data_IF_443501193985
#
_entry.id   IF_443501193985
#
_cell.length_a   1.000
_cell.length_b   1.000
_cell.length_c   1.000
_cell.angle_alpha   90.00
_cell.angle_beta   90.00
_cell.angle_gamma   90.00
#
_symmetry.space_group_name_H-M   'P 1'
#
loop_
_entity.id
_entity.type
_entity.pdbx_description
1 polymer ?
#
# COMPACT_ATOMS: atom_id res chain seq x y z
N UNK A 1 -25.31 -66.97 -37.12
CA UNK A 1 -24.86 -68.19 -36.58
C UNK A 1 -23.36 -67.78 -35.99
N UNK A 2 -23.07 -67.80 -34.71
CA UNK A 2 -23.69 -68.52 -33.71
C UNK A 2 -23.72 -67.55 -32.11
N UNK A 3 -24.63 -67.82 -31.25
CA UNK A 3 -24.44 -67.14 -30.17
C UNK A 3 -23.60 -68.42 -29.26
N UNK A 4 -23.79 -67.67 -27.73
CA UNK A 4 -23.68 -68.49 -26.13
C UNK A 4 -22.27 -68.57 -25.89
N UNK A 5 -22.01 -67.88 -24.24
CA UNK A 5 -22.48 -67.95 -23.45
C UNK A 5 -21.84 -66.54 -22.71
N UNK A 6 -23.23 -65.95 -21.71
CA UNK A 6 -22.85 -65.60 -20.50
C UNK A 6 -22.38 -66.27 -18.70
N UNK A 7 -21.80 -65.49 -18.47
CA UNK A 7 -21.89 -65.48 -16.93
C UNK A 7 -22.13 -64.70 -15.72
N UNK A 8 -23.14 -64.63 -14.99
CA UNK A 8 -23.61 -63.69 -14.43
C UNK A 8 -22.97 -63.19 -12.88
N UNK A 9 -22.87 -62.09 -12.10
CA UNK A 9 -23.33 -62.22 -10.98
C UNK A 9 -22.51 -62.62 -9.48
N UNK A 10 -21.95 -61.32 -9.00
CA UNK A 10 -22.39 -61.46 -7.56
C UNK A 10 -22.25 -60.37 -6.91
N UNK A 11 -22.90 -59.13 -6.76
CA UNK A 11 -22.63 -58.14 -5.40
C UNK A 11 -22.85 -58.20 -4.64
N UNK A 12 -22.03 -58.17 -3.30
CA UNK A 12 -22.28 -56.97 -2.23
C UNK A 12 -20.98 -56.90 -1.58
N UNK A 13 -20.79 -55.67 -1.24
CA UNK A 13 -20.77 -54.79 -0.05
C UNK A 13 -19.72 -55.35 1.19
N UNK A 14 -18.25 -54.76 1.28
CA UNK A 14 -18.25 -54.17 2.72
C UNK A 14 -17.14 -53.33 2.92
N UNK A 15 -17.36 -52.18 2.93
CA UNK A 15 -15.82 -51.28 3.67
C UNK A 15 -14.38 -51.55 3.33
N UNK A 16 -13.58 -50.85 2.83
CA UNK A 16 -12.27 -50.88 3.71
C UNK A 16 -11.99 -49.55 4.36
N UNK A 17 -10.98 -50.45 5.49
CA UNK A 17 -11.07 -50.17 6.75
C UNK A 17 -9.62 -48.95 6.61
N UNK A 18 -9.74 -48.07 7.43
CA UNK A 18 -9.01 -47.25 7.65
C UNK A 18 -7.41 -47.71 7.92
N UNK A 19 -6.35 -47.65 6.91
CA UNK A 19 -5.29 -48.09 7.34
C UNK A 19 -4.06 -46.55 7.68
N UNK A 20 -3.96 -46.13 8.81
CA UNK A 20 -3.51 -44.75 9.61
C UNK A 20 -1.84 -45.56 9.24
N UNK A 21 -1.54 -44.56 8.15
CA UNK A 21 -0.12 -44.01 7.65
C UNK A 21 0.44 -42.72 8.70
N UNK A 22 1.00 -43.13 9.53
CA UNK A 22 1.84 -41.48 10.67
C UNK A 22 2.25 -40.60 9.59
N UNK A 23 1.82 -39.01 9.61
CA UNK A 23 2.51 -38.26 9.07
C UNK A 23 3.46 -37.99 9.65
N UNK A 24 4.86 -37.38 9.12
CA UNK A 24 5.65 -36.80 10.21
C UNK A 24 5.51 -35.23 10.52
N UNK A 25 5.29 -34.62 11.56
CA UNK A 25 5.26 -33.59 12.22
C UNK A 25 6.17 -33.07 11.75
N UNK A 26 6.22 -31.67 10.72
CA UNK A 26 7.21 -30.81 10.76
C UNK A 26 7.02 -29.76 11.78
N UNK A 27 8.00 -29.90 13.01
CA UNK A 27 8.01 -29.04 14.34
C UNK A 27 8.89 -27.40 13.47
N UNK A 28 7.69 -26.48 13.58
CA UNK A 28 7.91 -24.94 13.10
C UNK A 28 8.74 -24.69 14.15
N UNK A 29 10.28 -24.35 14.17
CA UNK A 29 10.12 -23.48 15.21
C UNK A 29 10.32 -22.11 15.19
N UNK A 30 9.87 -21.73 15.72
CA UNK A 30 9.22 -20.42 16.36
C UNK A 30 10.13 -20.18 16.69
N UNK A 31 11.67 -19.22 16.22
CA UNK A 31 12.28 -18.20 16.75
C UNK A 31 11.92 -17.16 18.00
N UNK A 32 11.32 -17.19 19.04
CA UNK A 32 11.30 -15.86 20.24
C UNK A 32 12.47 -15.59 20.49
N UNK A 33 13.08 -14.68 19.72
CA UNK A 33 14.12 -13.84 20.84
C UNK A 33 13.30 -13.57 22.35
N UNK A 34 13.83 -14.11 23.42
CA UNK A 34 13.80 -13.42 24.42
C UNK A 34 14.44 -12.91 25.08
N UNK A 35 14.67 -11.22 24.84
CA UNK A 35 15.76 -10.99 25.64
C UNK A 35 15.36 -10.99 27.15
N UNK A 36 16.06 -11.80 27.94
CA UNK A 36 16.02 -11.49 29.29
C UNK A 36 16.82 -10.78 29.62
N UNK A 37 16.53 -9.94 31.03
CA UNK A 37 17.83 -9.06 31.73
C UNK A 37 18.40 -10.37 32.64
N UNK A 38 19.63 -9.68 32.76
CA UNK A 38 20.78 -9.76 33.86
C UNK A 38 21.92 -8.66 33.11
N UNK A 39 21.76 -7.85 34.48
CA UNK A 39 22.73 -7.23 34.79
C UNK A 39 22.68 -7.13 36.68
N UNK A 40 23.84 -7.60 36.93
CA UNK A 40 23.63 -8.22 38.41
C UNK A 40 24.32 -7.01 39.10
N UNK A 41 23.51 -5.93 40.48
CA UNK A 41 24.18 -5.29 41.07
C UNK A 41 24.93 -5.92 42.25
N UNK A 42 26.13 -5.35 42.31
CA UNK A 42 27.13 -5.80 43.54
C UNK A 42 26.25 -5.40 44.74
N UNK A 43 26.48 -6.24 45.61
CA UNK A 43 25.78 -6.13 46.92
C UNK A 43 26.80 -5.26 48.20
N UNK A 44 26.52 -4.56 48.82
CA UNK A 44 27.04 -3.86 50.11
C UNK A 44 26.06 -2.87 51.04
N UNK A 45 25.41 -4.02 51.82
CA UNK A 45 24.99 -3.22 53.25
C UNK A 45 25.98 -2.84 54.41
N UNK A 46 25.48 -1.91 55.18
CA UNK A 46 25.02 -2.75 56.71
C UNK A 46 23.86 -1.80 56.79
N UNK A 47 22.98 -2.74 57.16
CA UNK A 47 22.10 -2.07 58.90
C UNK A 47 22.10 -1.69 59.72
N UNK A 48 20.97 -0.83 60.16
CA UNK A 48 20.67 -1.13 61.59
C UNK A 48 18.78 -0.65 61.58
N UNK A 49 18.18 -1.14 62.61
CA UNK A 49 16.65 -1.01 62.31
C UNK A 49 15.98 0.64 63.30
N UNK A 50 14.51 0.48 62.99
CA UNK A 50 13.56 0.24 63.79
C UNK A 50 12.47 1.00 63.00
N UNK A 51 11.51 0.69 63.35
CA UNK A 51 9.61 0.94 62.54
C UNK A 51 8.68 2.27 63.16
N UNK A 52 8.26 3.11 62.74
CA UNK A 52 7.74 4.03 63.06
C UNK A 52 6.18 4.58 62.20
N UNK A 53 5.27 3.94 63.24
CA UNK A 53 3.60 3.99 62.88
C UNK A 53 3.33 4.62 61.39
N UNK A 54 2.33 4.09 61.23
CA UNK A 54 1.38 4.63 59.82
C UNK A 54 0.53 5.60 60.48
N UNK A 55 1.23 6.91 59.83
CA UNK A 55 -0.38 7.93 59.91
C UNK A 55 -0.96 8.42 58.60
N UNK A 56 -2.06 8.23 58.85
CA UNK A 56 -3.42 8.67 57.78
C UNK A 56 -3.20 9.28 56.44
N UNK A 57 -4.07 9.04 55.91
CA UNK A 57 -3.92 9.24 54.36
C UNK A 57 -4.63 10.67 54.06
N UNK A 58 -3.80 11.58 54.07
CA UNK A 58 -4.65 13.40 54.14
C UNK A 58 -4.59 13.53 52.82
N UNK A 59 -6.07 13.66 52.48
CA UNK A 59 -6.60 13.74 50.90
C UNK A 59 -5.75 15.29 50.19
N UNK A 60 -4.97 15.82 49.92
CA UNK A 60 -4.43 16.57 49.64
C UNK A 60 -4.78 17.01 47.72
N UNK A 61 -5.80 17.94 47.81
CA UNK A 61 -6.08 18.15 46.74
C UNK A 61 -5.36 19.32 46.45
N UNK A 62 -4.53 19.49 45.89
CA UNK A 62 -3.92 21.30 45.35
C UNK A 62 -4.24 21.86 44.29
N UNK A 63 -5.73 22.61 44.41
CA UNK A 63 -5.94 23.40 43.28
C UNK A 63 -4.98 24.75 43.68
N UNK A 64 -4.50 25.11 42.46
CA UNK A 64 -4.19 26.18 42.37
C UNK A 64 -3.74 25.91 40.66
N UNK A 65 -5.00 27.08 39.81
CA UNK A 65 -4.81 27.31 39.04
C UNK A 65 -3.70 28.63 38.19
N UNK A 66 -2.74 27.93 37.96
CA UNK A 66 -1.78 29.27 37.11
C UNK A 66 -2.03 28.62 35.77
N UNK A 67 -1.35 29.32 35.15
CA UNK A 67 -2.10 29.21 33.56
C UNK A 67 -0.58 28.42 33.14
N UNK A 68 -0.74 27.34 33.38
CA UNK A 68 0.59 26.50 32.68
C UNK A 68 0.51 26.74 31.42
N UNK A 69 1.42 27.48 30.82
CA UNK A 69 1.49 27.39 29.68
C UNK A 69 1.52 26.10 28.30
N UNK A 70 0.28 26.14 28.18
CA UNK A 70 0.06 24.64 27.48
C UNK A 70 1.21 24.35 26.27
N UNK A 71 1.82 25.90 25.80
CA UNK A 71 3.01 25.39 24.80
C UNK A 71 4.31 25.03 25.14
N UNK A 72 4.43 24.75 26.75
CA UNK A 72 5.78 24.61 27.62
C UNK A 72 5.21 22.99 27.69
N UNK A 73 4.04 22.85 28.16
CA UNK A 73 4.15 21.00 28.61
C UNK A 73 3.81 20.20 27.13
N UNK A 74 2.88 20.91 26.12
CA UNK A 74 2.97 20.09 25.02
C UNK A 74 4.17 19.69 24.31
N UNK A 75 5.48 20.81 24.51
CA UNK A 75 6.62 20.89 23.91
C UNK A 75 7.31 19.49 24.85
N UNK A 76 7.36 20.09 26.11
CA UNK A 76 8.06 18.80 27.02
C UNK A 76 7.70 17.29 26.88
N UNK A 77 5.94 17.41 26.67
CA UNK A 77 5.89 16.28 26.74
C UNK A 77 5.70 15.34 25.07
N UNK A 78 6.28 16.26 23.86
CA UNK A 78 6.67 15.23 22.99
C UNK A 78 8.19 14.57 22.98
N UNK A 79 9.08 15.27 24.01
CA UNK A 79 10.10 14.75 24.13
C UNK A 79 10.48 13.27 24.94
N UNK A 80 9.67 13.50 25.82
CA UNK A 80 9.24 12.53 27.42
C UNK A 80 8.66 11.56 26.67
N UNK A 81 7.87 11.44 25.91
CA UNK A 81 6.97 10.11 25.51
C UNK A 81 7.66 8.89 25.35
N UNK A 82 7.47 7.80 25.95
CA UNK A 82 7.91 6.21 25.76
C UNK A 82 7.30 5.93 24.16
N UNK A 83 5.76 6.15 24.16
CA UNK A 83 5.40 5.87 22.75
C UNK A 83 6.08 5.89 21.18
N UNK A 84 6.45 7.63 21.50
CA UNK A 84 7.21 8.29 20.37
C UNK A 84 8.71 7.25 20.57
N UNK A 85 9.69 7.24 22.06
CA UNK A 85 10.84 6.56 21.93
C UNK A 85 10.70 5.21 21.27
N UNK A 86 9.75 4.35 21.80
CA UNK A 86 9.79 3.13 21.27
C UNK A 86 9.34 3.24 19.84
N UNK A 87 8.70 3.99 18.89
CA UNK A 87 8.53 4.22 17.66
C UNK A 87 9.50 4.42 16.67
N UNK A 88 10.48 5.22 17.23
CA UNK A 88 11.73 5.90 16.94
C UNK A 88 12.78 4.80 16.60
N UNK A 89 12.66 3.72 17.90
CA UNK A 89 13.57 2.85 17.92
C UNK A 89 13.39 1.39 16.83
N UNK A 90 12.01 1.32 16.75
CA UNK A 90 11.38 0.57 15.59
C UNK A 90 11.41 0.48 14.51
N UNK A 91 11.83 1.79 13.83
CA UNK A 91 11.89 2.37 12.86
C UNK A 91 13.03 2.38 12.52
N UNK A 92 14.11 2.21 13.73
CA UNK A 92 15.17 2.34 13.41
C UNK A 92 16.06 4.02 12.92
N UNK A 93 15.28 5.09 13.37
CA UNK A 93 15.69 5.99 12.48
C UNK A 93 16.87 6.39 13.20
N UNK A 94 17.32 7.54 12.21
CA UNK A 94 18.58 8.28 12.24
C UNK A 94 18.66 8.80 13.94
N UNK A 95 19.70 8.95 14.70
CA UNK A 95 19.74 9.70 16.08
C UNK A 95 19.50 11.24 15.60
N UNK A 96 20.27 11.98 14.09
CA UNK A 96 19.75 13.03 14.16
C UNK A 96 17.98 13.31 13.45
N UNK A 97 17.26 12.70 13.75
CA UNK A 97 15.94 12.80 13.86
C UNK A 97 15.26 13.00 15.28
N UNK A 98 14.82 14.03 15.64
CA UNK A 98 14.62 14.44 16.64
C UNK A 98 13.10 13.38 16.99
N UNK A 99 12.76 13.36 18.47
CA UNK A 99 11.35 13.17 18.61
C UNK A 99 9.93 14.61 18.65
N UNK A 100 10.77 15.24 18.90
CA UNK A 100 9.56 16.54 18.40
C UNK A 100 9.04 16.19 17.19
N UNK A 101 10.28 16.64 16.31
CA UNK A 101 9.81 16.21 14.56
C UNK A 101 8.89 15.28 14.27
N UNK A 102 9.04 13.56 14.92
CA UNK A 102 8.17 12.52 14.67
C UNK A 102 7.23 12.83 15.48
N UNK A 103 6.70 13.75 17.05
CA UNK A 103 5.79 14.11 17.45
C UNK A 103 4.89 14.97 16.18
N UNK A 104 5.67 15.49 15.22
CA UNK A 104 4.52 16.60 14.46
C UNK A 104 4.23 15.86 13.64
N UNK A 105 5.12 14.36 13.10
CA UNK A 105 4.31 14.29 12.07
C UNK A 105 3.10 13.42 12.31
N UNK A 106 2.79 12.67 13.17
CA UNK A 106 1.85 12.36 14.39
C UNK A 106 0.54 13.28 14.52
N UNK A 107 0.74 14.47 13.54
CA UNK A 107 -0.73 15.74 14.42
C UNK A 107 -0.66 15.85 13.04
N UNK A 108 -2.49 15.43 12.34
CA UNK A 108 -2.73 15.99 11.34
C UNK A 108 -3.22 17.30 11.12
N UNK A 109 -3.35 18.20 10.07
CA UNK A 109 -4.46 19.62 9.99
C UNK A 109 -5.64 19.57 10.70
N UNK A 110 -6.27 18.53 10.64
CA UNK A 110 -7.78 18.28 10.91
C UNK A 110 -7.46 18.08 12.94
N UNK A 111 -6.18 17.99 13.14
CA UNK A 111 -6.32 18.12 14.93
C UNK A 111 -6.06 19.44 15.20
N UNK A 112 -4.86 19.56 14.45
CA UNK A 112 -4.80 21.15 14.93
C UNK A 112 -4.22 21.96 13.21
N UNK A 113 -5.03 23.26 13.67
CA UNK A 113 -4.81 24.11 12.64
C UNK A 113 -3.68 25.20 12.25
N UNK A 114 -2.75 24.84 13.51
CA UNK A 114 -1.65 26.04 13.11
C UNK A 114 -0.56 24.66 12.23
N UNK A 115 0.00 25.73 11.21
CA UNK A 115 0.72 25.20 10.39
C UNK A 115 2.46 24.59 10.59
N UNK A 116 2.70 25.58 11.69
CA UNK A 116 3.76 24.50 11.82
C UNK A 116 3.57 23.76 13.57
N UNK A 117 2.91 23.48 13.82
CA UNK A 117 2.63 22.34 14.50
C UNK A 117 1.68 20.94 13.96
N UNK A 118 1.20 20.86 12.87
CA UNK A 118 0.47 19.95 12.00
C UNK A 118 1.66 19.55 11.11
N UNK A 119 1.67 18.15 10.33
CA UNK A 119 2.25 17.55 9.54
C UNK A 119 1.98 17.61 7.77
N UNK A 120 1.23 19.03 7.84
CA UNK A 120 0.82 18.77 6.26
C UNK A 120 1.79 19.72 5.17
N UNK A 121 2.63 20.24 6.24
CA UNK A 121 3.72 20.69 4.74
C UNK A 121 4.97 19.66 4.89
N UNK A 122 4.77 18.72 5.08
CA UNK A 122 5.68 17.52 5.61
C UNK A 122 5.17 16.73 5.23
N UNK A 123 4.06 16.20 4.79
CA UNK A 123 3.18 15.15 4.15
C UNK A 123 3.31 15.63 2.51
N UNK A 124 3.04 17.02 2.19
CA UNK A 124 3.51 16.97 0.99
C UNK A 124 4.62 16.92 0.26
N UNK A 125 5.82 17.42 1.34
CA UNK A 125 6.87 17.08 0.55
C UNK A 125 7.63 15.38 0.35
N UNK A 126 7.02 14.72 1.47
CA UNK A 126 7.38 13.23 1.66
C UNK A 126 6.16 12.52 0.55
N UNK A 127 5.07 12.74 0.30
CA UNK A 127 3.82 12.33 -0.74
C UNK A 127 4.88 12.70 -2.33
N UNK A 128 5.61 13.94 -2.91
CA UNK A 128 6.31 13.73 -3.88
C UNK A 128 7.68 12.90 -3.75
N UNK A 129 8.57 13.01 -2.79
CA UNK A 129 9.41 11.88 -2.51
C UNK A 129 8.76 10.72 -2.96
N UNK A 130 7.97 9.95 -2.32
CA UNK A 130 7.70 8.42 -2.31
C UNK A 130 6.85 8.57 -3.99
N UNK A 131 6.53 9.12 -3.94
CA UNK A 131 5.66 8.65 -5.71
C UNK A 131 6.72 8.89 -6.41
N UNK A 132 7.98 9.59 -6.50
CA UNK A 132 9.36 10.06 -7.17
C UNK A 132 10.20 8.50 -7.07
N UNK A 133 10.35 8.13 -6.25
CA UNK A 133 10.91 6.95 -5.84
C UNK A 133 10.65 5.66 -6.17
N UNK A 134 9.26 5.57 -6.12
CA UNK A 134 8.56 4.30 -6.36
C UNK A 134 8.03 4.33 -8.09
N UNK A 135 7.75 5.79 -8.79
CA UNK A 135 7.15 5.38 -10.23
C UNK A 135 9.06 5.67 -10.94
N UNK A 136 10.48 5.78 -10.52
CA UNK A 136 11.45 5.65 -11.19
C UNK A 136 11.79 4.27 -11.21
N UNK A 137 11.99 3.30 -9.56
CA UNK A 137 11.99 2.08 -9.48
C UNK A 137 11.09 1.11 -10.57
N UNK A 138 9.79 1.65 -10.84
CA UNK A 138 8.58 1.10 -11.66
C UNK A 138 9.06 0.86 -13.23
N UNK A 139 9.15 2.41 -13.22
CA UNK A 139 9.82 2.44 -14.76
C UNK A 139 11.35 2.02 -15.34
N UNK A 140 11.90 1.93 -14.16
CA UNK A 140 13.63 1.39 -14.51
C UNK A 140 13.51 0.11 -14.57
N UNK A 141 12.69 -0.90 -13.94
CA UNK A 141 12.07 -2.34 -13.76
C UNK A 141 11.42 -3.22 -14.73
N UNK A 142 10.41 -2.34 -15.27
CA UNK A 142 9.55 -2.21 -16.12
C UNK A 142 9.19 -1.40 -16.81
N UNK A 143 10.37 -0.92 -18.01
CA UNK A 143 9.83 -0.11 -18.78
C UNK A 143 8.78 -0.34 -20.00
N UNK A 144 8.23 -1.32 -19.87
CA UNK A 144 6.95 -1.52 -20.95
C UNK A 144 5.70 -1.46 -20.26
N UNK A 145 5.55 -1.01 -19.18
CA UNK A 145 4.55 -1.16 -18.63
C UNK A 145 3.50 0.22 -18.50
N UNK A 146 2.42 -0.73 -18.95
CA UNK A 146 1.05 0.48 -19.96
C UNK A 146 0.48 1.60 -18.52
N UNK A 147 0.46 2.61 -19.20
CA UNK A 147 0.52 3.42 -17.64
C UNK A 147 -0.89 3.66 -17.01
N UNK A 148 -1.49 2.77 -17.12
CA UNK A 148 -3.14 2.53 -16.33
C UNK A 148 -2.63 1.80 -15.45
N UNK A 149 -1.68 0.57 -15.65
CA UNK A 149 -0.80 -0.66 -14.66
C UNK A 149 -0.16 0.37 -13.87
N UNK A 150 0.81 1.36 -14.38
CA UNK A 150 1.59 2.05 -13.82
C UNK A 150 1.17 2.56 -12.38
N UNK A 151 -0.09 3.68 -12.75
CA UNK A 151 -1.08 4.35 -11.85
C UNK A 151 -1.16 3.07 -10.74
N UNK A 152 -2.03 2.26 -10.91
CA UNK A 152 -2.53 1.13 -10.51
C UNK A 152 -1.63 -0.02 -9.50
N UNK A 153 -0.24 0.44 -10.27
CA UNK A 153 0.78 -0.63 -9.53
C UNK A 153 1.24 0.84 -8.18
N UNK A 154 1.38 2.16 -8.85
CA UNK A 154 1.92 3.11 -7.86
C UNK A 154 1.08 3.46 -6.78
N UNK A 155 -0.66 2.87 -6.56
CA UNK A 155 -1.42 2.46 -5.65
C UNK A 155 -1.62 1.64 -4.66
N UNK A 156 -0.89 0.90 -5.34
CA UNK A 156 -0.58 -0.10 -4.49
C UNK A 156 0.52 -0.74 -3.69
N UNK A 157 1.42 0.85 -4.35
CA UNK A 157 2.58 0.78 -3.28
C UNK A 157 2.68 1.74 -2.40
N UNK A 158 1.93 3.21 -2.47
CA UNK A 158 1.86 4.24 -1.90
C UNK A 158 0.83 4.64 -2.35
N UNK A 159 -0.69 3.72 -2.12
CA UNK A 159 -1.77 4.72 -2.02
C UNK A 159 -2.13 4.26 -0.20
N UNK A 160 -3.23 5.35 0.01
CA UNK A 160 -3.55 5.46 1.26
C UNK A 160 -3.91 3.64 2.37
N UNK A 161 -4.35 3.09 1.58
CA UNK A 161 -4.74 1.89 2.16
C UNK A 161 -4.02 1.18 2.14
N UNK A 162 -2.65 1.01 1.86
CA UNK A 162 -0.95 0.33 2.24
C UNK A 162 -0.24 1.16 3.25
N UNK A 163 -0.61 2.69 3.15
CA UNK A 163 0.20 2.96 4.05
C UNK A 163 -0.52 2.72 5.38
N UNK A 164 -2.28 3.14 5.45
CA UNK A 164 -3.08 2.28 6.73
C UNK A 164 -2.14 1.02 7.16
N UNK A 165 -2.44 0.04 6.72
CA UNK A 165 -1.61 -1.13 6.64
C UNK A 165 -0.48 -1.23 7.55
N UNK A 166 0.50 -0.28 7.03
CA UNK A 166 1.95 0.38 7.32
C UNK A 166 1.82 0.56 8.36
N UNK A 167 1.04 1.43 9.22
CA UNK A 167 0.86 2.10 10.03
C UNK A 167 0.37 1.46 10.76
N UNK A 168 -0.66 0.53 11.10
CA UNK A 168 -0.85 -0.80 11.76
C UNK A 168 0.88 -1.22 11.90
N UNK A 169 1.12 -2.35 11.34
CA UNK A 169 2.46 -2.71 11.33
C UNK A 169 3.67 -1.87 11.87
N UNK A 170 3.82 -0.61 12.13
CA UNK A 170 4.52 0.42 12.42
C UNK A 170 4.37 0.26 13.77
N UNK A 171 3.02 0.20 14.15
CA UNK A 171 2.33 -0.13 15.84
C UNK A 171 2.12 1.15 16.62
N UNK A 172 1.17 2.16 15.34
CA UNK A 172 1.07 3.52 15.62
C UNK A 172 -0.38 3.35 16.03
N UNK A 173 -0.79 3.63 16.86
CA UNK A 173 -2.36 3.89 17.46
C UNK A 173 -3.41 5.24 16.95
N UNK A 174 -4.28 4.87 16.38
CA UNK A 174 -5.23 6.37 16.19
C UNK A 174 -6.20 6.44 17.27
N UNK A 175 -6.03 7.88 17.80
CA UNK A 175 -6.84 8.53 18.75
C UNK A 175 -8.40 8.69 18.33
N UNK A 176 -9.04 8.69 19.57
CA UNK A 176 -10.55 8.79 19.28
C UNK A 176 -10.79 10.38 18.84
N UNK A 177 -10.76 11.23 20.01
CA UNK A 177 -10.49 12.55 19.72
C UNK A 177 -9.20 13.32 19.83
N UNK A 178 -8.92 14.46 19.30
CA UNK A 178 -7.56 15.09 19.43
C UNK A 178 -7.74 15.70 20.35
N UNK A 179 -6.78 16.01 21.55
CA UNK A 179 -6.82 16.94 22.98
C UNK A 179 -5.16 16.86 22.81
N UNK A 180 -5.01 18.22 23.93
CA UNK A 180 -3.44 18.03 24.43
C UNK A 180 -3.29 17.20 25.71
N UNK A 181 -4.27 16.51 25.97
CA UNK A 181 -4.28 15.33 26.99
C UNK A 181 -3.79 14.24 26.24
N UNK A 182 -3.76 13.92 25.18
CA UNK A 182 -3.14 12.94 25.04
C UNK A 182 -2.00 12.99 24.33
N UNK A 183 -1.84 11.60 24.52
CA UNK A 183 0.23 11.60 24.07
C UNK A 183 0.65 11.32 22.89
N UNK A 184 1.50 11.99 23.05
CA UNK A 184 2.31 13.06 21.57
C UNK A 184 2.62 11.55 20.42
N UNK A 185 2.90 10.23 20.87
CA UNK A 185 2.99 9.25 20.46
C UNK A 185 1.78 8.46 19.56
N UNK A 186 0.35 9.22 19.78
CA UNK A 186 -0.83 8.62 19.33
C UNK A 186 -0.72 9.36 17.67
N UNK A 187 -1.56 8.95 17.05
CA UNK A 187 -2.18 9.52 15.59
C UNK A 187 -3.05 10.28 15.89
N UNK A 188 -2.74 11.75 16.08
CA UNK A 188 -3.94 12.62 15.86
C UNK A 188 -4.76 13.15 14.91
N UNK A 189 -6.38 13.11 14.67
CA UNK A 189 -6.92 13.84 13.72
C UNK A 189 -8.31 13.79 13.98
N UNK A 190 -9.25 14.87 13.47
CA UNK A 190 -10.45 14.30 13.80
C UNK A 190 -11.13 13.62 12.77
N UNK A 191 -11.72 12.51 13.73
CA UNK A 191 -12.07 11.19 12.59
C UNK A 191 -13.65 11.72 12.21
N UNK A 192 -13.73 11.78 10.76
CA UNK A 192 -14.63 11.32 9.80
C UNK A 192 -15.82 10.29 10.20
N UNK A 193 -17.09 10.99 10.70
CA UNK A 193 -18.28 9.91 11.10
C UNK A 193 -18.43 9.58 9.91
N UNK A 194 -18.72 7.75 10.24
CA UNK A 194 -19.27 6.66 9.52
C UNK A 194 -20.53 7.40 8.76
N UNK A 195 -20.60 6.93 7.93
CA UNK A 195 -22.19 7.34 6.70
C UNK A 195 -23.21 7.06 7.20
N UNK A 196 -23.26 5.81 7.95
CA UNK A 196 -24.19 5.34 8.20
C UNK A 196 -24.28 5.53 10.10
N UNK A 197 -24.00 6.82 10.48
CA UNK A 197 -23.95 7.41 12.00
C UNK A 197 -25.60 8.15 11.41
N UNK A 198 -26.05 8.35 12.54
CA UNK A 198 -27.10 9.36 12.56
C UNK A 198 -26.85 10.74 12.49
N UNK A 199 -27.25 11.38 11.58
CA UNK A 199 -27.22 13.07 11.77
C UNK A 199 -27.35 14.10 13.09
N UNK A 200 -26.77 14.75 13.12
CA UNK A 200 -26.79 15.57 14.51
C UNK A 200 -28.01 16.37 14.20
N UNK A 201 -29.03 16.30 15.14
CA UNK A 201 -30.38 17.14 15.53
C UNK A 201 -31.53 15.92 14.34
N UNK A 202 -31.13 14.77 13.80
CA UNK A 202 -32.28 14.37 13.05
C UNK A 202 -32.35 12.40 13.22
N UNK A 203 -33.59 11.62 12.59
CA UNK A 203 -33.73 10.95 12.43
C UNK A 203 -32.60 9.97 11.05
N UNK A 204 -32.49 10.87 10.31
CA UNK A 204 -32.10 10.89 9.33
C UNK A 204 -30.30 10.36 9.55
N UNK A 205 -30.06 9.72 8.53
CA UNK A 205 -28.32 9.01 8.87
C UNK A 205 -27.67 10.11 8.08
N UNK A 206 -26.76 10.14 8.32
CA UNK A 206 -25.80 10.92 7.20
C UNK A 206 -25.10 10.73 5.85
N UNK A 207 -25.82 9.57 5.61
CA UNK A 207 -25.18 9.08 3.90
C UNK A 207 -26.47 9.84 3.41
N UNK A 208 -27.82 9.60 3.99
CA UNK A 208 -29.00 10.11 3.59
C UNK A 208 -29.08 11.23 3.10
N UNK A 209 -28.82 12.19 4.38
CA UNK A 209 -28.52 13.92 4.11
C UNK A 209 -27.91 14.06 3.64
N UNK A 210 -26.40 13.66 2.89
CA UNK A 210 -25.66 14.24 1.92
C UNK A 210 -25.64 13.58 0.82
N UNK A 211 -26.70 12.99 0.39
CA UNK A 211 -26.98 12.58 -1.06
C UNK A 211 -27.89 13.78 -1.84
N UNK A 212 -28.73 14.67 -0.81
CA UNK A 212 -28.88 16.10 -1.84
C UNK A 212 -28.12 16.87 -1.84
N UNK A 213 -27.24 16.81 -1.69
CA UNK A 213 -26.38 18.44 -1.14
C UNK A 213 -25.00 17.99 -2.11
N UNK A 214 -24.80 16.85 -2.34
CA UNK A 214 -23.15 16.91 -3.41
C UNK A 214 -23.86 15.42 -3.76
N UNK A 215 -23.95 15.63 -5.25
CA UNK A 215 -23.24 14.39 -6.31
C UNK A 215 -21.61 14.69 -6.42
N UNK A 216 -21.37 13.77 -5.73
CA UNK A 216 -19.99 13.08 -5.83
C UNK A 216 -19.36 13.16 -7.04
N UNK A 217 -18.83 14.64 -7.01
CA UNK A 217 -18.44 15.17 -8.82
C UNK A 217 -16.91 15.07 -8.42
N UNK A 218 -16.63 14.64 -8.74
CA UNK A 218 -14.79 15.19 -9.89
C UNK A 218 -14.64 16.86 -9.67
N UNK A 219 -15.51 17.19 -9.28
CA UNK A 219 -15.45 18.70 -9.10
C UNK A 219 -14.80 19.54 -10.78
N UNK A 220 -15.14 18.83 -11.88
CA UNK A 220 -15.11 19.05 -13.01
C UNK A 220 -16.45 19.48 -14.00
N UNK A 221 -16.19 20.73 -14.68
CA UNK A 221 -17.58 21.23 -15.53
C UNK A 221 -17.88 19.93 -16.85
N UNK A 222 -19.19 20.03 -16.59
CA UNK A 222 -19.72 19.30 -17.46
C UNK A 222 -19.52 17.26 -16.56
N UNK A 223 -19.12 17.31 -15.40
CA UNK A 223 -18.93 16.01 -14.72
C UNK A 223 -20.21 15.16 -15.21
N UNK A 224 -21.31 15.72 -15.31
CA UNK A 224 -22.85 15.17 -15.28
C UNK A 224 -23.05 14.76 -16.76
N UNK A 225 -21.83 14.87 -17.72
CA UNK A 225 -22.09 14.35 -19.12
C UNK A 225 -21.25 12.97 -18.84
N UNK A 226 -20.34 12.40 -18.29
CA UNK A 226 -19.68 11.41 -18.22
C UNK A 226 -18.73 11.39 -19.44
N UNK A 227 -18.48 12.61 -19.83
CA UNK A 227 -17.39 12.84 -20.80
C UNK A 227 -16.39 11.40 -20.69
N UNK A 228 -15.55 11.00 -21.52
CA UNK A 228 -14.35 10.11 -21.11
C UNK A 228 -13.19 10.91 -21.38
N UNK A 229 -12.66 9.75 -20.34
CA UNK A 229 -11.58 10.76 -19.67
C UNK A 229 -10.01 10.08 -20.37
N UNK A 230 -9.20 10.87 -21.25
CA UNK A 230 -7.77 10.12 -22.15
C UNK A 230 -6.86 9.91 -20.86
N UNK A 231 -5.84 8.78 -21.01
CA UNK A 231 -4.70 8.49 -20.27
C UNK A 231 -4.01 9.45 -19.99
N UNK A 232 -3.52 10.45 -21.38
CA UNK A 232 -2.54 11.49 -21.72
C UNK A 232 -2.96 12.66 -20.74
N UNK A 233 -4.40 12.70 -20.50
CA UNK A 233 -4.98 14.40 -19.47
C UNK A 233 -4.64 13.67 -17.75
N UNK A 234 -4.57 12.42 -17.47
CA UNK A 234 -4.60 11.94 -16.81
C UNK A 234 -3.25 12.19 -15.88
N UNK A 235 -2.16 12.44 -16.43
CA UNK A 235 -0.55 12.58 -16.49
C UNK A 235 -0.77 13.62 -15.68
N UNK A 236 -1.46 14.59 -16.48
CA UNK A 236 -1.13 16.68 -16.26
C UNK A 236 -2.07 16.65 -15.23
N UNK A 237 -3.65 16.45 -15.27
CA UNK A 237 -4.32 17.33 -14.37
C UNK A 237 -5.18 16.23 -13.18
N UNK A 238 -4.51 15.03 -13.46
CA UNK A 238 -5.14 14.12 -12.37
C UNK A 238 -3.64 14.42 -11.32
N UNK A 239 -4.25 13.16 -10.13
CA UNK A 239 -3.41 13.40 -8.84
C UNK A 239 -2.07 12.34 -9.38
N UNK A 240 -1.02 11.96 -8.80
CA UNK A 240 -0.05 11.05 -8.80
C UNK A 240 -0.59 9.33 -9.53
N UNK A 241 -1.98 9.12 -8.58
CA UNK A 241 -2.61 7.40 -8.90
C UNK A 241 -2.94 7.33 -10.41
N UNK A 242 -3.39 9.21 -10.87
CA UNK A 242 -4.27 9.07 -12.41
C UNK A 242 -5.47 8.99 -11.59
N UNK A 243 -6.05 9.50 -9.92
CA UNK A 243 -7.45 9.65 -9.69
C UNK A 243 -7.81 11.06 -9.93
N UNK A 244 -8.93 11.77 -10.01
CA UNK A 244 -9.12 12.96 -9.72
C UNK A 244 -8.91 13.41 -8.34
N UNK A 245 -8.35 14.62 -8.62
CA UNK A 245 -8.28 15.35 -7.03
C UNK A 245 -9.76 16.01 -6.67
N UNK A 246 -10.27 15.18 -5.85
CA UNK A 246 -11.57 15.39 -5.26
C UNK A 246 -11.45 16.74 -4.55
N UNK A 247 -10.36 17.25 -4.22
CA UNK A 247 -10.16 18.54 -3.54
C UNK A 247 -9.27 19.37 -4.57
N UNK A 248 -9.36 19.14 -5.75
CA UNK A 248 -8.79 20.38 -6.66
C UNK A 248 -9.36 21.90 -6.20
N UNK A 249 -9.15 22.12 -4.99
CA UNK A 249 -8.72 23.46 -4.64
C UNK A 249 -6.79 23.48 -5.01
N UNK A 250 -6.40 24.27 -6.66
CA UNK A 250 -5.32 24.28 -7.19
C UNK A 250 -4.12 24.22 -5.93
N UNK A 251 -3.04 23.38 -6.71
CA UNK A 251 -2.04 23.59 -6.09
C UNK A 251 -1.40 24.78 -5.92
N UNK A 252 -2.15 26.11 -6.21
CA UNK A 252 -1.55 27.50 -5.56
C UNK A 252 -2.84 27.73 -4.18
N UNK A 253 -3.92 27.03 -3.83
CA UNK A 253 -4.95 27.19 -2.86
C UNK A 253 -4.34 26.45 -1.82
N UNK A 254 -3.53 25.60 -1.62
CA UNK A 254 -3.09 24.69 -0.11
C UNK A 254 -2.78 26.01 0.51
N UNK A 255 -2.22 27.35 -0.21
CA UNK A 255 -1.40 28.60 0.62
C UNK A 255 -2.77 29.54 1.49
N UNK A 256 -3.76 29.26 0.37
CA UNK A 256 -4.67 29.68 0.97
C UNK A 256 -5.67 29.16 2.46
N UNK A 257 -4.91 29.42 3.37
CA UNK A 257 -5.84 28.96 4.76
C UNK A 257 -6.88 28.98 5.47
N UNK A 258 -7.87 29.08 4.30
CA UNK A 258 -9.05 29.87 4.10
C UNK A 258 -10.65 28.90 4.65
N UNK A 259 -10.44 27.23 4.49
CA UNK A 259 -11.08 25.99 4.42
C UNK A 259 -10.53 25.38 5.60
N UNK A 260 -11.22 24.96 6.33
CA UNK A 260 -11.01 24.44 7.77
C UNK A 260 -10.63 22.79 6.82
N UNK A 261 -9.76 22.13 7.03
CA UNK A 261 -9.81 20.54 6.75
C UNK A 261 -10.84 20.23 7.44
N UNK A 262 -11.86 19.46 6.97
CA UNK A 262 -12.81 18.74 7.26
C UNK A 262 -12.55 17.69 7.92
N UNK A 263 -13.26 16.90 8.74
CA UNK A 263 -13.02 15.33 9.33
C UNK A 263 -12.60 14.45 8.00
N UNK A 264 -11.68 13.85 9.01
CA UNK A 264 -10.92 12.57 7.63
C UNK A 264 -10.81 11.38 8.71
N UNK A 265 -10.84 10.37 7.37
CA UNK A 265 -10.91 8.69 7.58
C UNK A 265 -8.95 8.07 8.28
N UNK A 266 -9.50 7.50 8.96
CA UNK A 266 -7.99 7.05 9.18
C UNK A 266 -7.06 6.43 7.87
N UNK A 267 -7.58 5.96 6.80
CA UNK A 267 -6.63 5.75 5.66
C UNK A 267 -5.84 6.78 5.31
N UNK A 268 -6.72 7.91 5.26
CA UNK A 268 -6.22 9.38 4.94
C UNK A 268 -5.07 9.98 5.69
N UNK A 269 -5.66 10.10 7.43
CA UNK A 269 -4.81 10.41 8.32
C UNK A 269 -3.21 9.76 8.51
N UNK A 270 -3.80 8.23 8.15
CA UNK A 270 -2.18 7.33 7.93
C UNK A 270 -1.55 7.69 7.08
N UNK A 271 -1.97 7.99 5.50
CA UNK A 271 -1.22 8.20 4.32
C UNK A 271 -0.13 9.33 5.05
N UNK A 272 -0.83 10.69 5.08
CA UNK A 272 -0.53 11.73 5.69
C UNK A 272 0.51 12.02 6.72
N UNK A 273 0.50 10.96 7.77
CA UNK A 273 1.25 10.62 8.67
C UNK A 273 3.06 10.03 7.94
N UNK A 274 2.48 8.81 7.49
CA UNK A 274 3.74 7.95 6.64
C UNK A 274 4.17 8.80 5.72
N UNK A 275 3.39 9.68 4.99
CA UNK A 275 4.54 10.99 4.04
C UNK A 275 5.06 12.08 4.95
N UNK A 276 4.68 12.66 5.97
CA UNK A 276 5.25 13.61 6.58
C UNK A 276 6.92 13.02 7.26
N UNK A 277 6.65 11.43 7.81
CA UNK A 277 7.91 11.03 8.60
C UNK A 277 8.90 10.64 7.15
N UNK A 278 8.50 10.33 6.37
CA UNK A 278 9.63 10.77 5.01
C UNK A 278 10.00 11.95 4.27
N UNK A 279 9.30 13.20 4.82
CA UNK A 279 9.81 14.07 4.47
C UNK A 279 10.22 14.71 5.42
N UNK A 280 10.14 14.21 6.51
CA UNK A 280 10.65 14.83 7.69
C UNK A 280 12.16 14.21 7.91
N UNK A 281 11.94 12.64 7.34
CA UNK A 281 13.29 12.13 7.27
C UNK A 281 13.89 12.65 6.51
N UNK A 282 13.68 13.09 5.27
CA UNK A 282 14.22 13.91 3.69
C UNK A 282 15.15 15.28 4.37
N UNK A 283 14.39 15.54 5.60
CA UNK A 283 15.07 17.15 6.45
C UNK A 283 16.10 17.18 6.99
N UNK A 284 15.98 15.58 7.58
CA UNK A 284 16.63 15.89 8.50
C UNK A 284 17.94 14.83 8.38
N UNK A 285 17.77 14.03 7.86
CA UNK A 285 18.90 12.47 7.01
C UNK A 285 19.28 13.02 5.70
N UNK A 286 18.56 13.74 4.56
CA UNK A 286 18.62 13.52 3.46
C UNK A 286 18.32 12.56 2.65
N UNK A 287 19.13 12.78 1.66
CA UNK A 287 18.03 11.65 0.48
C UNK A 287 18.36 10.29 0.30
N UNK A 288 19.87 10.28 0.68
CA UNK A 288 20.84 8.83 0.73
C UNK A 288 20.05 8.06 1.92
N UNK A 289 19.86 8.53 2.97
CA UNK A 289 18.59 8.12 4.04
C UNK A 289 17.08 7.64 3.58
N UNK A 290 16.64 8.64 3.23
CA UNK A 290 15.05 8.29 2.91
C UNK A 290 14.89 7.41 1.54
N UNK A 291 16.33 7.26 0.75
CA UNK A 291 16.16 5.90 -0.30
C UNK A 291 16.12 4.43 0.14
N UNK A 292 16.94 4.44 1.29
CA UNK A 292 17.71 3.54 2.24
C UNK A 292 15.88 3.35 2.90
N UNK A 293 15.42 4.13 3.52
CA UNK A 293 14.24 3.77 4.17
C UNK A 293 12.94 3.35 3.32
N UNK A 294 12.74 4.36 2.02
CA UNK A 294 11.91 3.75 1.08
C UNK A 294 12.24 2.19 1.21
N UNK A 295 13.39 1.85 0.29
CA UNK A 295 13.76 0.69 -0.18
C UNK A 295 13.26 -0.84 0.97
N UNK A 296 13.70 -0.35 2.01
CA UNK A 296 13.42 -1.44 3.48
C UNK A 296 12.15 -1.48 3.61
N UNK A 297 10.71 -0.49 3.70
CA UNK A 297 9.37 -0.56 3.98
C UNK A 297 8.46 -0.51 2.93
N UNK A 298 8.78 0.22 1.70
CA UNK A 298 7.93 0.33 0.77
C UNK A 298 7.96 -0.85 -0.42
N UNK A 299 9.50 -0.53 -1.10
CA UNK A 299 9.93 -1.75 -2.03
C UNK A 299 9.79 -3.00 -1.33
N UNK A 300 10.15 -3.17 -0.11
CA UNK A 300 10.34 -4.37 0.56
C UNK A 300 8.82 -5.49 0.38
N UNK A 301 8.08 -4.92 -0.45
CA UNK A 301 6.48 -5.43 -0.06
C UNK A 301 6.82 -6.41 -1.26
N UNK A 302 5.54 -7.33 -1.27
CA UNK A 302 5.57 -7.67 -2.77
C UNK A 302 3.91 -7.73 -3.33
N UNK A 303 4.29 -6.75 -4.52
CA UNK A 303 3.09 -6.45 -5.36
C UNK A 303 3.01 -7.32 -6.39
N UNK A 304 2.22 -8.05 -7.06
CA UNK A 304 2.29 -9.11 -7.94
C UNK A 304 1.53 -8.57 -9.12
N UNK A 305 2.42 -7.45 -9.95
CA UNK A 305 2.13 -6.68 -10.96
C UNK A 305 1.13 -7.90 -11.99
N UNK A 306 1.54 -8.41 -12.52
CA UNK A 306 0.65 -9.64 -13.23
C UNK A 306 -0.79 -9.78 -13.17
N UNK A 307 -1.27 -9.26 -12.10
CA UNK A 307 -2.96 -9.17 -11.74
C UNK A 307 -3.57 -7.47 -11.64
N UNK A 308 -2.60 -6.83 -12.45
CA UNK A 308 -3.32 -5.02 -12.25
C UNK A 308 -3.78 -5.72 -13.80
N UNK A 309 -3.45 -6.38 -14.66
CA UNK A 309 -3.73 -6.13 -15.96
C UNK A 309 -5.12 -6.60 -16.20
N UNK A 310 -5.71 -5.87 -17.29
CA UNK A 310 -7.57 -6.12 -17.56
C UNK A 310 -7.19 -5.76 -18.76
N UNK A 311 -7.16 -6.60 -19.86
CA UNK A 311 -7.49 -6.79 -21.55
C UNK A 311 -8.57 -6.57 -21.84
N UNK A 312 -9.07 -6.02 -22.55
CA UNK A 312 -10.76 -5.82 -23.08
C UNK A 312 -10.73 -6.69 -24.87
N UNK A 313 -9.25 -6.83 -25.52
CA UNK A 313 -9.51 -7.02 -26.42
C UNK A 313 -7.90 -7.81 -27.37
N UNK A 314 -7.13 -8.56 -26.29
CA UNK A 314 -5.97 -9.07 -26.28
C UNK A 314 -5.80 -9.32 -27.62
N UNK A 315 -6.44 -10.20 -28.52
CA UNK A 315 -6.15 -11.00 -29.85
C UNK A 315 -5.86 -9.94 -30.99
N UNK A 316 -6.61 -8.29 -31.05
CA UNK A 316 -6.45 -7.36 -31.08
C UNK A 316 -5.13 -6.78 -31.00
N UNK A 317 -4.90 -6.80 -29.57
CA UNK A 317 -3.62 -5.47 -29.11
C UNK A 317 -2.16 -6.89 -29.47
N UNK A 318 -2.62 -7.68 -29.49
CA UNK A 318 -0.87 -8.99 -30.06
C UNK A 318 -1.20 -8.71 -31.67
N UNK A 319 -1.90 -8.75 -32.07
CA UNK A 319 -1.79 -8.44 -33.93
C UNK A 319 -1.26 -7.39 -34.10
N UNK A 320 -1.87 -6.32 -33.76
CA UNK A 320 -1.05 -4.95 -33.86
C UNK A 320 0.37 -4.86 -32.94
N UNK A 321 0.60 -6.02 -31.78
CA UNK A 321 2.24 -5.60 -31.15
C UNK A 321 2.78 -6.09 -32.47
N UNK A 322 2.85 -7.11 -33.40
CA UNK A 322 3.69 -8.55 -33.95
C UNK A 322 4.00 -7.10 -35.05
N UNK A 323 2.53 -6.48 -35.46
CA UNK A 323 2.71 -5.16 -37.03
C UNK A 323 3.59 -4.20 -36.30
N UNK A 324 3.48 -4.13 -35.34
CA UNK A 324 4.63 -2.52 -34.81
C UNK A 324 5.60 -3.10 -35.07
N UNK A 325 6.12 -4.28 -34.27
CA UNK A 325 7.73 -4.58 -34.21
C UNK A 325 8.51 -5.33 -35.17
N UNK A 326 7.16 -5.76 -36.14
CA UNK A 326 7.53 -6.28 -37.63
C UNK A 326 7.73 -7.61 -37.44
N UNK A 327 7.23 -8.02 -36.66
CA UNK A 327 6.59 -9.89 -36.68
C UNK A 327 5.98 -10.07 -37.12
N UNK A 328 5.73 -11.85 -37.79
CA UNK A 328 4.63 -12.62 -38.24
C UNK A 328 3.63 -12.53 -37.26
N UNK A 329 2.64 -12.65 -38.38
CA UNK A 329 0.89 -12.08 -37.60
C UNK A 329 0.79 -13.77 -36.47
N UNK A 330 -0.15 -12.86 -35.13
CA UNK A 330 0.63 -14.35 -34.06
C UNK A 330 -0.75 -15.39 -34.95
N UNK A 331 -0.43 -16.08 -34.28
CA UNK A 331 -1.11 -17.35 -34.83
C UNK A 331 -0.68 -18.65 -34.10
N UNK A 332 -2.29 -18.40 -33.51
CA UNK A 332 -2.73 -19.79 -32.48
C UNK A 332 -3.09 -21.19 -33.02
N UNK A 333 -1.89 -22.17 -32.25
CA UNK A 333 -1.71 -23.34 -32.26
C UNK A 333 -1.98 -24.70 -31.01
N UNK A 334 -2.70 -25.30 -31.34
CA UNK A 334 -3.42 -26.19 -30.41
C UNK A 334 -1.71 -27.06 -29.64
N UNK A 335 -1.65 -27.01 -28.58
CA UNK A 335 -0.32 -28.15 -28.03
C UNK A 335 -0.85 -28.92 -27.47
N UNK A 336 -2.03 -29.70 -26.58
CA UNK A 336 -2.44 -30.45 -25.83
C UNK A 336 -4.24 -30.17 -26.01
N UNK A 337 -4.51 -31.07 -26.09
CA UNK A 337 -6.04 -31.29 -25.26
C UNK A 337 -6.00 -31.73 -24.33
N UNK A 338 -7.43 -32.55 -23.76
CA UNK A 338 -7.73 -33.58 -22.99
C UNK A 338 -9.22 -33.14 -22.59
N UNK A 339 -9.97 -34.51 -22.25
CA UNK A 339 -11.57 -34.19 -22.15
C UNK A 339 -12.27 -33.39 -23.07
N UNK A 340 -12.14 -32.88 -24.45
CA UNK A 340 -12.81 -32.32 -25.52
C UNK A 340 -14.27 -32.11 -25.44
N UNK A 341 -15.36 -33.76 -25.19
CA UNK A 341 -16.59 -33.83 -25.05
C UNK A 341 -16.92 -33.95 -24.00
N UNK A 342 -16.26 -33.26 -22.52
CA UNK A 342 -16.66 -33.28 -21.25
C UNK A 342 -16.84 -32.45 -20.77
N UNK A 343 -17.34 -32.25 -19.05
CA UNK A 343 -17.69 -31.38 -18.64
C UNK A 343 -16.84 -29.75 -18.68
N UNK A 344 -15.81 -30.74 -18.26
CA UNK A 344 -14.49 -29.63 -17.96
C UNK A 344 -13.36 -30.06 -18.78
N UNK A 345 -13.68 -29.97 -19.88
CA UNK A 345 -12.46 -30.06 -21.15
C UNK A 345 -10.99 -29.32 -20.82
N UNK A 346 -9.85 -29.36 -20.85
CA UNK A 346 -8.56 -28.89 -20.79
C UNK A 346 -7.83 -28.60 -22.31
N UNK A 347 -8.08 -27.12 -22.61
CA UNK A 347 -7.33 -27.18 -23.62
C UNK A 347 -6.48 -26.42 -23.89
N UNK A 348 -4.86 -26.73 -23.80
CA UNK A 348 -3.40 -25.50 -23.75
C UNK A 348 -3.24 -25.67 -25.47
N UNK A 349 -3.48 -23.94 -25.67
CA UNK A 349 -2.68 -23.12 -26.86
C UNK A 349 -1.36 -22.62 -26.48
N UNK A 350 -0.83 -22.31 -27.79
CA UNK A 350 0.24 -21.53 -28.07
C UNK A 350 0.13 -20.34 -28.83
N UNK A 351 0.44 -19.18 -28.60
CA UNK A 351 0.95 -18.35 -29.77
C UNK A 351 1.76 -18.22 -30.15
N UNK A 352 1.92 -18.65 -31.75
CA UNK A 352 3.40 -18.51 -32.28
C UNK A 352 3.31 -16.95 -33.19
N UNK A 353 4.63 -16.40 -33.27
CA UNK A 353 4.85 -15.52 -34.62
C UNK A 353 5.88 -16.23 -34.96
N UNK A 354 5.41 -16.81 -36.55
CA UNK A 354 6.54 -17.68 -37.46
C UNK A 354 6.87 -19.08 -36.24
N UNK A 355 8.17 -19.21 -35.84
CA UNK A 355 8.60 -20.18 -35.25
C UNK A 355 8.80 -20.14 -33.92
N UNK A 356 8.18 -18.93 -33.56
CA UNK A 356 8.56 -18.28 -32.45
C UNK A 356 6.95 -18.34 -30.89
N UNK A 357 7.27 -18.97 -30.15
CA UNK A 357 6.48 -19.01 -29.56
C UNK A 357 6.01 -17.79 -28.29
N UNK A 358 5.40 -16.97 -28.56
CA UNK A 358 4.76 -15.99 -27.39
C UNK A 358 4.29 -16.00 -25.95
N UNK A 359 3.42 -16.80 -26.40
CA UNK A 359 2.70 -17.28 -25.12
C UNK A 359 1.64 -18.12 -25.02
N UNK A 360 1.68 -18.96 -24.25
CA UNK A 360 0.92 -20.45 -23.97
C UNK A 360 -0.26 -20.28 -22.55
N UNK A 361 -1.22 -20.42 -22.42
CA UNK A 361 -1.94 -21.12 -21.37
C UNK A 361 -3.32 -21.82 -21.26
N UNK A 362 -3.34 -22.54 -20.38
CA UNK A 362 -4.86 -23.16 -20.90
C UNK A 362 -6.49 -22.61 -20.51
N UNK A 363 -7.17 -23.35 -21.03
CA UNK A 363 -8.64 -22.94 -21.10
C UNK A 363 -9.75 -23.67 -21.14
N UNK A 364 -11.01 -23.81 -20.95
CA UNK A 364 -11.82 -24.76 -20.74
C UNK A 364 -12.24 -25.32 -22.30
N UNK A 365 -12.34 -23.69 -22.73
CA UNK A 365 -12.95 -23.56 -24.42
C UNK A 365 -11.44 -23.62 -24.95
N UNK A 366 -11.88 -23.75 -26.01
CA UNK A 366 -10.62 -23.26 -27.46
C UNK A 366 -10.52 -21.72 -27.76
N UNK A 367 -11.44 -20.95 -27.50
CA UNK A 367 -11.84 -19.73 -27.80
C UNK A 367 -10.90 -18.71 -26.69
N UNK A 368 -11.62 -19.34 -24.95
CA UNK A 368 -10.84 -18.91 -24.22
C UNK A 368 -9.45 -19.33 -23.68
N UNK A 369 -9.03 -20.25 -24.51
CA UNK A 369 -7.42 -20.61 -24.33
C UNK A 369 -6.70 -19.98 -24.95
N UNK A 370 -7.16 -18.98 -26.06
CA UNK A 370 -6.21 -18.41 -27.19
C UNK A 370 -7.02 -17.31 -26.75
N UNK A 371 -7.85 -16.84 -25.83
CA UNK A 371 -7.73 -15.05 -25.52
C UNK A 371 -6.90 -15.39 -24.51
N UNK A 372 -6.58 -16.15 -23.22
CA UNK A 372 -5.35 -16.62 -22.47
C UNK A 372 -4.22 -16.83 -22.70
N UNK A 373 -4.00 -17.01 -23.70
CA UNK A 373 -2.29 -17.51 -24.77
C UNK A 373 -2.11 -15.97 -24.87
N UNK A 374 -2.97 -15.74 -25.74
CA UNK A 374 -2.19 -14.03 -26.23
C UNK A 374 -2.36 -13.03 -25.11
N UNK A 375 -3.45 -13.39 -23.80
CA UNK A 375 -3.04 -12.60 -22.96
C UNK A 375 -1.51 -12.60 -22.11
N UNK A 376 -1.36 -14.15 -21.72
CA UNK A 376 0.15 -14.26 -21.63
C UNK A 376 0.97 -13.53 -21.94
N UNK A 377 0.99 -13.81 -23.63
CA UNK A 377 1.96 -12.90 -24.28
C UNK A 377 2.05 -11.52 -24.09
N UNK A 378 0.85 -10.78 -23.90
CA UNK A 378 0.92 -9.95 -24.03
C UNK A 378 1.84 -9.29 -22.62
N UNK A 379 1.01 -9.87 -21.19
CA UNK A 379 1.52 -9.84 -20.33
C UNK A 379 3.11 -9.67 -20.32
N UNK A 380 4.11 -10.94 -20.99
CA UNK A 380 5.65 -10.91 -21.02
C UNK A 380 5.93 -9.95 -21.80
N UNK A 381 5.19 -9.53 -22.52
CA UNK A 381 5.91 -8.39 -23.42
C UNK A 381 5.83 -6.82 -22.29
N UNK A 382 4.53 -6.78 -21.62
CA UNK A 382 4.96 -5.82 -20.58
C UNK A 382 5.31 -5.77 -19.66
N UNK A 383 5.92 -6.85 -18.90
CA UNK A 383 6.24 -7.10 -17.65
C UNK A 383 7.78 -7.56 -18.06
N UNK A 384 8.26 -7.22 -19.32
CA UNK A 384 10.03 -7.18 -19.56
C UNK A 384 10.54 -6.54 -18.46
N UNK A 385 11.56 -7.16 -17.64
CA UNK A 385 12.33 -6.59 -17.05
C UNK A 385 13.82 -6.85 -17.45
N UNK A 386 14.80 -5.82 -17.26
CA UNK A 386 16.72 -6.10 -17.84
C UNK A 386 16.61 -6.62 -16.86
N UNK A 387 17.90 -7.01 -16.84
CA UNK A 387 18.89 -7.48 -16.08
C UNK A 387 19.12 -6.72 -15.14
N UNK A 388 19.50 -7.27 -14.02
CA UNK A 388 19.55 -5.93 -12.61
C UNK A 388 21.14 -5.74 -12.64
N UNK A 389 21.97 -5.67 -13.69
CA UNK A 389 23.01 -5.44 -13.69
C UNK A 389 22.95 -3.77 -14.72
N UNK A 390 22.31 -4.19 -15.25
CA UNK A 390 21.71 -2.63 -16.12
C UNK A 390 20.63 -1.54 -15.64
N UNK A 391 20.18 -2.36 -14.40
CA UNK A 391 19.10 -1.26 -13.91
C UNK A 391 19.72 -0.09 -12.85
N UNK A 392 19.91 1.17 -13.68
CA UNK A 392 20.40 2.34 -12.77
C UNK A 392 19.52 3.47 -12.64
N UNK A 393 19.30 3.82 -11.51
CA UNK A 393 18.03 4.06 -10.82
C UNK A 393 18.54 5.81 -11.15
N UNK A 394 17.87 7.11 -11.41
CA UNK A 394 18.25 8.15 -12.07
C UNK A 394 18.44 9.22 -10.58
N UNK A 395 17.75 8.50 -9.58
CA UNK A 395 17.98 9.41 -8.14
C UNK A 395 19.52 8.85 -7.99
N UNK A 396 19.75 7.87 -8.38
CA UNK A 396 21.55 7.05 -8.04
C UNK A 396 22.35 7.63 -8.48
N UNK A 397 22.32 8.47 -9.81
CA UNK A 397 23.22 8.60 -11.10
C UNK A 397 24.73 9.04 -10.18
N UNK A 398 24.44 9.91 -8.94
CA UNK A 398 25.41 10.91 -8.31
C UNK A 398 26.81 9.85 -7.77
N UNK A 399 26.50 8.32 -7.60
CA UNK A 399 26.88 7.72 -6.68
C UNK A 399 27.38 6.51 -7.67
N UNK A 400 26.64 5.85 -8.59
CA UNK A 400 26.93 5.04 -9.93
C UNK A 400 27.02 5.61 -11.01
N UNK A 401 28.07 5.49 -11.89
CA UNK A 401 28.06 5.93 -13.25
C UNK A 401 26.96 5.52 -14.15
N UNK A 402 26.34 6.67 -14.67
CA UNK A 402 24.90 6.69 -15.73
C UNK A 402 25.00 5.99 -16.79
N UNK A 403 23.96 4.90 -17.03
CA UNK A 403 23.82 3.98 -18.24
C UNK A 403 22.56 4.16 -18.89
N UNK A 404 22.28 4.81 -20.20
CA UNK A 404 21.40 4.46 -20.48
C UNK A 404 19.86 3.77 -20.28
N UNK A 405 19.16 3.81 -19.76
CA UNK A 405 17.76 3.32 -19.45
C UNK A 405 17.38 3.16 -21.04
N UNK A 406 16.50 1.63 -21.09
CA UNK A 406 15.55 1.03 -21.67
C UNK A 406 14.29 2.26 -21.76
N UNK A 407 13.97 2.95 -22.69
CA UNK A 407 13.00 3.60 -22.72
C UNK A 407 11.64 3.16 -23.77
N UNK A 408 10.54 2.37 -23.98
CA UNK A 408 9.65 2.05 -24.87
C UNK A 408 8.82 3.55 -25.15
N UNK A 409 8.85 2.75 -26.55
CA UNK A 409 7.78 3.46 -27.74
C UNK A 409 6.41 4.20 -26.87
N UNK A 410 6.07 3.32 -25.87
CA UNK A 410 4.58 3.32 -25.19
C UNK A 410 3.72 2.28 -25.70
N UNK A 411 2.35 1.93 -24.70
CA UNK A 411 1.60 0.68 -24.89
C UNK A 411 0.97 0.84 -26.92
N UNK A 412 0.56 -0.42 -26.96
CA UNK A 412 -0.33 -0.58 -27.91
C UNK A 412 -1.75 -0.30 -28.25
N UNK A 413 -2.15 1.11 -28.63
CA UNK A 413 -3.01 0.97 -28.58
C UNK A 413 -4.40 0.68 -29.82
N UNK A 414 -5.07 0.50 -29.44
CA UNK A 414 -5.85 -0.43 -30.62
C UNK A 414 -7.29 0.08 -30.66
#
# INVERSE_FOLDING_TARGET
>A
MKRIASQHMRRSLLSPRNLRLSSPLSSISSSRRCFALSARLSQHAPVTAAPAIASEAVLDTPSTDSPVDLNKSSRAGRETSPKLSALHARLSLPPRFPHASLARCLVHPSADRNPLNNNASLAVLGQDLLAYYTAEWLMCNYPRLPMEVLFAAQYAYSGPRTLSAMREEWGVESVAAPGPEVDPGLLQFTRRQAGNAMAEGGMARLKDTQISDKKTGTGRANEQWNYRRGTSSRIVYDNQFGDLAEHADNPVTTANASTPPGPVTTEEASATFINAVFGALYLHAGAQATQAFHQAHILSRHTPLHTLFSFTHPTRDLSRLCLREGFESPVARLLSETGRHSRSPVFVVGVYSGSDKLGEAAGSSLDEARVRATAAALRAWYLYSPPRDHIVLPSQSATTQWRPQMVDVGEVVT
#
